data_IF_183223334876
#
_entry.id   IF_183223334876
#
_cell.length_a   1.000
_cell.length_b   1.000
_cell.length_c   1.000
_cell.angle_alpha   90.00
_cell.angle_beta   90.00
_cell.angle_gamma   90.00
#
_symmetry.space_group_name_H-M   'P 1'
#
loop_
_entity.id
_entity.type
_entity.pdbx_description
1 polymer ?
#
# COMPACT_ATOMS: atom_id res chain seq x y z
N UNK A 1 -14.97 -20.84 15.22
CA UNK A 1 -14.10 -20.42 14.37
C UNK A 1 -12.87 -20.13 14.73
N UNK A 2 -11.47 -19.70 13.80
CA UNK A 2 -10.39 -19.49 14.30
C UNK A 2 -9.82 -18.18 14.29
N UNK A 3 -9.18 -17.66 15.01
CA UNK A 3 -8.88 -16.37 15.15
C UNK A 3 -8.05 -15.88 13.72
N UNK A 4 -8.18 -14.70 12.75
CA UNK A 4 -7.84 -14.38 11.60
C UNK A 4 -5.84 -14.41 12.26
N UNK A 5 -4.78 -14.89 11.33
CA UNK A 5 -3.52 -14.40 11.64
C UNK A 5 -3.03 -13.26 11.76
N UNK A 6 -2.82 -12.47 12.71
CA UNK A 6 -2.18 -11.35 12.42
C UNK A 6 -0.72 -11.22 12.08
N UNK A 7 -1.32 -11.06 10.40
CA UNK A 7 0.83 -11.31 9.49
C UNK A 7 0.25 -10.06 8.68
N UNK A 8 0.46 -8.87 9.01
CA UNK A 8 0.32 -7.49 8.47
C UNK A 8 1.67 -7.84 6.75
N UNK A 9 1.11 -7.43 5.68
CA UNK A 9 1.80 -7.54 4.20
C UNK A 9 1.61 -6.74 3.71
N UNK A 10 1.14 -5.17 4.36
CA UNK A 10 0.22 -4.33 3.09
C UNK A 10 -0.46 -4.37 2.47
N UNK A 11 -0.09 -3.51 1.11
CA UNK A 11 -1.22 -3.41 0.40
C UNK A 11 -0.75 -4.86 -1.18
N UNK A 12 -1.43 -5.84 -1.19
CA UNK A 12 -1.54 -7.24 -2.26
C UNK A 12 -2.26 -6.77 -3.23
N UNK A 13 -2.12 -7.12 -4.45
CA UNK A 13 -3.20 -6.49 -5.72
C UNK A 13 -3.60 -7.92 -5.94
N UNK A 14 -4.98 -7.80 -6.05
CA UNK A 14 -6.06 -9.28 -5.77
C UNK A 14 -6.69 -9.31 -7.45
N UNK A 15 -6.83 -8.08 -8.11
CA UNK A 15 -7.69 -7.66 -9.11
C UNK A 15 -8.04 -6.50 -9.92
N UNK A 16 -8.97 -6.29 -10.97
CA UNK A 16 -9.60 -4.65 -10.93
C UNK A 16 -10.64 -4.78 -10.88
N UNK A 17 -11.20 -3.49 -10.83
CA UNK A 17 -12.81 -2.97 -10.71
C UNK A 17 -13.42 -3.37 -12.15
N UNK A 18 -14.57 -3.96 -12.02
CA UNK A 18 -14.93 -4.71 -13.27
C UNK A 18 -15.47 -6.23 -13.18
N UNK A 19 -14.42 -7.07 -12.17
CA UNK A 19 -13.83 -8.58 -12.09
C UNK A 19 -12.83 -8.88 -13.42
N UNK A 20 -11.77 -8.01 -13.38
CA UNK A 20 -10.72 -8.45 -14.95
C UNK A 20 -9.45 -8.73 -13.85
N UNK A 21 -8.87 -9.41 -13.86
CA UNK A 21 -7.59 -10.36 -12.98
C UNK A 21 -6.51 -8.93 -13.24
N UNK A 22 -5.85 -8.70 -11.74
CA UNK A 22 -4.48 -8.24 -12.35
C UNK A 22 -3.20 -8.66 -13.12
N UNK A 23 -2.90 -7.94 -13.89
CA UNK A 23 -1.77 -8.42 -15.35
C UNK A 23 -0.59 -7.98 -14.46
N UNK A 24 -0.22 -7.63 -13.60
CA UNK A 24 1.11 -6.94 -13.14
C UNK A 24 1.56 -5.98 -13.41
N UNK A 25 0.74 -5.04 -14.22
CA UNK A 25 1.25 -3.69 -14.72
C UNK A 25 1.52 -2.60 -13.49
N UNK A 26 3.00 -2.03 -14.01
CA UNK A 26 3.66 -1.25 -13.39
C UNK A 26 3.91 0.09 -13.97
N UNK A 27 3.93 0.93 -13.48
CA UNK A 27 5.06 2.00 -13.91
C UNK A 27 6.57 2.19 -13.02
N UNK A 28 7.40 3.08 -13.64
CA UNK A 28 8.65 3.69 -13.65
C UNK A 28 8.32 4.64 -12.85
N UNK A 29 8.99 4.83 -11.75
CA UNK A 29 9.63 6.23 -11.16
C UNK A 29 10.40 6.65 -9.96
N UNK A 30 10.99 7.70 -9.90
CA UNK A 30 12.67 7.66 -9.21
C UNK A 30 12.61 8.11 -7.85
N UNK A 31 12.92 7.57 -6.91
CA UNK A 31 13.67 7.93 -5.54
C UNK A 31 14.89 8.53 -5.62
N UNK A 32 14.70 9.63 -4.68
CA UNK A 32 15.76 10.46 -4.19
C UNK A 32 17.03 9.33 -3.66
N UNK A 33 17.98 9.98 -4.44
CA UNK A 33 19.39 9.42 -3.75
C UNK A 33 19.58 9.88 -2.24
N UNK A 34 19.57 8.53 -1.07
CA UNK A 34 19.73 9.16 0.11
C UNK A 34 18.66 9.05 0.95
N UNK A 35 17.67 8.62 0.28
CA UNK A 35 15.88 9.34 0.66
C UNK A 35 16.20 7.95 2.33
N UNK A 36 16.04 8.71 3.19
CA UNK A 36 16.05 8.00 4.56
C UNK A 36 15.71 6.95 5.26
N UNK A 37 14.27 6.65 4.49
CA UNK A 37 13.49 6.04 5.20
C UNK A 37 13.17 4.47 3.48
N UNK A 38 13.11 3.52 4.29
CA UNK A 38 13.05 2.04 3.64
C UNK A 38 11.30 2.13 3.05
N UNK A 39 11.40 1.96 1.59
CA UNK A 39 10.06 1.25 1.09
C UNK A 39 9.84 -0.43 0.70
N UNK A 40 9.25 -0.61 1.67
CA UNK A 40 8.67 -2.26 1.53
C UNK A 40 7.63 -2.43 -0.19
N UNK A 41 7.86 -3.85 -0.20
CA UNK A 41 6.63 -4.39 -1.19
C UNK A 41 5.27 -4.02 -0.29
N UNK A 42 4.29 -3.61 -0.98
CA UNK A 42 3.18 -3.46 -0.82
C UNK A 42 2.43 -2.06 0.16
N UNK A 43 3.58 -1.26 0.30
CA UNK A 43 4.31 0.40 0.96
C UNK A 43 3.10 1.02 0.07
N UNK A 44 2.04 1.88 0.33
CA UNK A 44 1.75 3.34 -0.21
C UNK A 44 2.98 4.11 -0.70
N UNK A 45 3.03 4.81 -1.47
CA UNK A 45 3.70 5.59 -2.35
C UNK A 45 3.39 7.20 -2.70
N UNK A 46 3.70 8.25 -2.01
CA UNK A 46 3.26 9.67 -2.64
C UNK A 46 4.35 10.34 -3.42
N UNK A 47 3.47 11.33 -4.00
CA UNK A 47 4.44 11.92 -5.02
C UNK A 47 5.14 13.33 -3.96
N UNK A 48 6.43 13.32 -4.45
CA UNK A 48 7.16 14.27 -3.35
C UNK A 48 7.83 15.81 -4.42
N UNK A 49 7.67 16.90 -4.10
CA UNK A 49 8.82 18.03 -4.53
C UNK A 49 9.63 17.93 -5.33
N UNK A 50 10.40 17.94 -6.79
CA UNK A 50 11.57 17.19 -7.21
C UNK A 50 11.06 15.88 -8.22
N UNK A 51 10.05 15.81 -8.67
CA UNK A 51 9.55 14.59 -9.65
C UNK A 51 9.83 13.08 -9.05
N UNK A 52 10.11 13.12 -7.44
CA UNK A 52 10.55 11.70 -6.79
C UNK A 52 9.16 11.15 -5.92
N UNK A 53 9.46 10.01 -5.88
CA UNK A 53 8.06 9.21 -4.73
C UNK A 53 9.02 8.71 -3.45
N UNK A 54 8.27 9.27 -2.50
CA UNK A 54 8.30 8.40 -0.69
C UNK A 54 7.63 7.62 -0.31
N UNK A 55 7.82 7.10 0.41
CA UNK A 55 6.92 6.31 1.45
C UNK A 55 5.80 7.48 1.58
N UNK A 56 3.94 6.88 1.69
CA UNK A 56 3.33 7.68 2.14
C UNK A 56 2.99 7.40 3.53
N UNK A 57 3.29 9.02 4.30
CA UNK A 57 2.98 8.98 5.68
C UNK A 57 1.67 8.47 6.19
N UNK A 58 1.78 7.66 7.14
CA UNK A 58 0.37 7.96 8.05
C UNK A 58 0.04 8.85 8.84
N UNK A 59 -1.57 9.05 8.61
CA UNK A 59 -2.12 10.23 8.40
C UNK A 59 -2.08 11.24 7.08
N UNK A 60 -1.28 10.88 6.57
CA UNK A 60 -1.14 11.53 5.22
C UNK A 60 -2.29 12.42 4.42
N UNK A 61 -2.45 13.54 3.83
CA UNK A 61 -3.14 13.90 2.84
C UNK A 61 -3.13 13.98 1.31
N UNK A 62 -1.51 13.81 1.75
CA UNK A 62 -0.99 13.86 -0.09
C UNK A 62 -1.49 12.69 -1.02
N UNK A 63 -2.12 13.14 -2.48
CA UNK A 63 -2.26 12.21 -3.49
C UNK A 63 -1.09 11.11 -3.53
N UNK A 64 -1.85 10.00 -3.56
CA UNK A 64 -0.60 8.46 -3.70
C UNK A 64 -0.53 8.44 -5.09
N UNK A 65 0.17 8.05 -5.41
CA UNK A 65 0.63 7.63 -7.30
C UNK A 65 0.98 6.05 -7.14
N UNK A 66 0.67 5.18 -6.06
CA UNK A 66 0.44 4.19 -6.28
C UNK A 66 0.86 2.86 -4.98
N UNK A 67 1.45 1.39 -5.49
CA UNK A 67 1.92 0.35 -4.56
C UNK A 67 3.19 0.08 -5.05
N UNK A 68 4.24 0.68 -3.99
CA UNK A 68 5.32 -0.04 -3.95
C UNK A 68 5.31 -1.48 -4.69
N UNK A 69 6.11 -2.08 -5.58
CA UNK A 69 6.89 -3.55 -6.16
C UNK A 69 7.62 -3.64 -6.09
N UNK A 70 8.67 -2.97 -6.13
CA UNK A 70 10.58 -3.22 -6.14
C UNK A 70 11.02 -2.35 -6.61
N UNK A 71 12.14 -2.51 -6.60
CA UNK A 71 13.23 -0.99 -6.95
C UNK A 71 14.25 -1.93 -7.59
N UNK A 72 15.09 -0.88 -8.70
CA UNK A 72 16.27 -1.19 -9.43
C UNK A 72 17.05 0.24 -9.68
N UNK A 73 18.28 -0.21 -8.63
CA UNK A 73 19.50 0.72 -8.44
C UNK A 73 20.93 0.09 -8.85
N UNK A 74 21.90 0.83 -9.25
CA UNK A 74 23.34 0.54 -9.21
C UNK A 74 24.09 0.30 -7.89
N UNK A 75 24.29 -0.49 -7.50
CA UNK A 75 24.78 -0.44 -5.87
C UNK A 75 26.04 0.60 -5.89
N UNK A 76 26.08 1.21 -5.19
CA UNK A 76 27.70 2.38 -4.89
C UNK A 76 29.00 1.57 -4.67
N UNK A 77 28.56 0.29 -4.01
CA UNK A 77 29.53 -0.42 -3.79
C UNK A 77 30.36 -1.39 -4.56
N UNK A 78 29.44 -2.26 -5.18
CA UNK A 78 29.69 -3.66 -6.22
C UNK A 78 30.08 -2.97 -7.17
N UNK A 79 28.97 -1.60 -7.79
CA UNK A 79 28.68 -0.96 -9.19
C UNK A 79 28.13 -2.39 -10.27
N UNK A 80 27.31 -2.94 -9.87
CA UNK A 80 26.78 -3.98 -10.47
C UNK A 80 25.15 -3.80 -9.82
N UNK A 81 24.29 -3.50 -11.21
CA UNK A 81 22.76 -3.46 -11.19
C UNK A 81 22.32 -4.89 -10.08
N UNK A 82 20.96 -4.20 -9.12
CA UNK A 82 20.25 -4.49 -8.08
C UNK A 82 19.04 -4.41 -8.65
N UNK A 83 18.42 -5.50 -8.10
CA UNK A 83 16.57 -5.67 -8.26
C UNK A 83 16.53 -6.01 -6.66
N UNK A 84 15.79 -5.49 -6.46
CA UNK A 84 14.95 -5.75 -4.33
C UNK A 84 13.80 -5.36 -4.69
N UNK A 85 12.73 -6.23 -3.72
CA UNK A 85 11.48 -6.14 -3.86
C UNK A 85 11.35 -5.25 -2.57
N UNK A 86 12.42 -4.33 -1.91
CA UNK A 86 12.06 -3.79 -0.96
C UNK A 86 13.75 -2.10 -1.48
N UNK A 87 13.36 -0.99 -0.93
CA UNK A 87 14.58 -0.14 -1.10
C UNK A 87 15.16 0.21 0.01
N UNK A 88 16.36 -0.18 0.05
CA UNK A 88 16.76 -0.25 1.73
C UNK A 88 17.54 1.63 1.82
N UNK A 89 16.82 2.33 3.13
CA UNK A 89 17.45 3.77 3.47
C UNK A 89 18.26 3.49 3.21
N UNK A 90 18.42 5.34 2.67
CA UNK A 90 19.93 5.80 2.52
C UNK A 90 20.90 5.46 1.76
N UNK A 91 20.25 4.62 0.30
CA UNK A 91 21.26 4.49 -0.65
C UNK A 91 21.56 5.51 -1.37
N UNK A 92 22.69 5.60 -1.59
CA UNK A 92 23.39 6.33 -2.33
C UNK A 92 23.69 6.17 -3.77
N UNK A 93 22.46 5.78 -4.68
CA UNK A 93 23.12 6.11 -6.19
C UNK A 93 22.21 7.04 -7.14
N UNK A 94 22.34 7.24 -8.15
CA UNK A 94 21.43 8.50 -9.07
C UNK A 94 20.34 7.56 -9.67
N UNK A 95 20.38 6.58 -9.50
CA UNK A 95 19.75 5.73 -10.75
C UNK A 95 18.72 5.12 -10.16
N UNK A 96 17.74 5.29 -9.13
CA UNK A 96 16.97 4.74 -8.60
C UNK A 96 15.67 4.62 -9.27
N UNK A 97 15.13 3.72 -9.40
CA UNK A 97 14.33 3.12 -10.29
C UNK A 97 12.83 2.26 -9.54
N UNK A 98 12.43 2.87 -8.53
CA UNK A 98 10.87 2.15 -8.03
C UNK A 98 9.94 1.43 -9.58
N UNK A 99 9.51 1.02 -9.03
CA UNK A 99 8.42 -0.05 -9.98
C UNK A 99 7.17 -0.09 -9.13
N UNK A 100 6.34 0.52 -9.65
CA UNK A 100 4.98 1.22 -8.84
C UNK A 100 3.65 0.46 -9.54
N UNK A 101 2.41 0.01 -9.23
CA UNK A 101 1.40 -0.08 -9.34
C UNK A 101 0.67 0.91 -9.18
N UNK A 102 0.68 1.62 -10.51
CA UNK A 102 -0.23 2.82 -10.84
C UNK A 102 -1.54 3.07 -10.90
N UNK A 103 -2.01 1.87 -11.07
CA UNK A 103 -3.29 1.85 -11.62
C UNK A 103 -4.74 2.04 -10.90
N UNK A 104 -5.57 3.24 -10.54
CA UNK A 104 -5.98 3.28 -9.74
C UNK A 104 -7.67 2.46 -9.78
N UNK A 105 -7.99 1.33 -10.41
CA UNK A 105 -8.92 0.62 -10.53
C UNK A 105 -8.64 -0.47 -10.29
N UNK A 106 -7.26 -0.97 -9.31
CA UNK A 106 -6.69 -1.86 -8.95
C UNK A 106 -7.25 -2.26 -7.04
N UNK A 107 -7.51 -3.53 -7.29
CA UNK A 107 -8.16 -3.91 -5.78
C UNK A 107 -6.90 -4.66 -5.19
N UNK A 108 -6.69 -3.99 -4.02
CA UNK A 108 -5.82 -4.67 -2.97
C UNK A 108 -6.59 -5.26 -2.03
N UNK A 109 -5.76 -6.20 -1.24
CA UNK A 109 -6.16 -6.62 0.07
C UNK A 109 -5.29 -6.04 0.64
N UNK A 110 -5.27 -5.60 2.05
CA UNK A 110 -4.37 -5.53 3.22
C UNK A 110 -5.08 -5.90 4.84
N UNK A 111 -4.60 -6.06 5.62
CA UNK A 111 -4.61 -6.31 6.83
C UNK A 111 -5.54 -5.20 7.35
N UNK A 112 -6.20 -5.16 7.88
CA UNK A 112 -7.16 -4.18 9.32
C UNK A 112 -5.84 -4.51 10.59
N UNK A 113 -5.88 -2.94 11.49
CA UNK A 113 -5.87 -3.17 12.55
C UNK A 113 -6.44 -3.33 13.77
N UNK A 114 -7.52 -3.58 13.41
CA UNK A 114 -8.42 -3.95 14.59
C UNK A 114 -9.55 -4.87 14.01
N UNK A 115 -10.45 -5.21 14.22
CA UNK A 115 -11.82 -5.98 13.71
C UNK A 115 -12.56 -5.18 13.04
N UNK A 116 -13.09 -5.31 11.65
CA UNK A 116 -13.58 -4.72 10.89
C UNK A 116 -15.64 -4.76 10.72
N UNK A 117 -15.71 -3.70 11.24
CA UNK A 117 -17.65 -3.98 10.78
C UNK A 117 -17.85 -3.70 9.54
N UNK A 118 -18.84 -5.00 9.09
CA UNK A 118 -19.41 -4.80 8.24
C UNK A 118 -20.03 -3.60 7.75
N UNK A 119 -20.36 -2.57 8.98
CA UNK A 119 -21.15 -1.77 8.38
C UNK A 119 -20.37 -0.33 7.94
N UNK A 120 -19.36 -0.79 7.89
CA UNK A 120 -17.81 0.34 7.46
C UNK A 120 -17.56 0.19 6.05
N UNK A 121 -18.08 -0.80 5.63
CA UNK A 121 -18.00 -1.38 3.99
C UNK A 121 -18.25 0.13 3.10
N UNK A 122 -17.54 0.19 2.34
CA UNK A 122 -17.58 1.55 1.29
C UNK A 122 -17.12 3.07 1.57
N UNK A 123 -16.72 2.85 3.18
CA UNK A 123 -16.08 3.73 4.35
C UNK A 123 -14.63 4.11 3.22
N UNK A 124 -13.95 5.24 3.59
CA UNK A 124 -12.82 5.56 3.18
C UNK A 124 -12.00 5.80 4.86
N UNK A 125 -11.01 5.01 4.27
CA UNK A 125 -9.67 5.07 5.59
C UNK A 125 -8.19 5.52 5.05
N UNK A 126 -7.18 5.30 6.30
CA UNK A 126 -6.04 6.08 6.42
C UNK A 126 -5.67 4.31 6.40
N UNK A 127 -4.08 4.55 6.45
CA UNK A 127 -3.51 3.47 6.63
C UNK A 127 -2.36 3.78 8.11
N UNK A 128 -1.69 2.64 8.73
CA UNK A 128 -1.35 2.90 9.60
C UNK A 128 0.17 1.87 9.62
N UNK A 129 1.53 2.03 9.79
CA UNK A 129 2.35 1.33 10.09
C UNK A 129 2.37 1.10 11.82
N UNK A 130 2.05 -0.33 11.85
CA UNK A 130 2.12 -1.01 12.82
C UNK A 130 3.55 -1.65 13.14
N UNK A 131 4.10 -2.16 12.14
CA UNK A 131 5.17 -1.90 11.79
C UNK A 131 5.85 -1.40 10.49
N UNK A 132 6.83 -0.98 10.62
CA UNK A 132 7.79 -0.31 9.08
C UNK A 132 7.81 -1.55 7.86
N UNK A 133 7.88 -3.15 8.65
CA UNK A 133 8.00 -3.53 6.91
C UNK A 133 9.24 -4.62 7.32
N UNK A 134 9.74 -5.66 6.77
CA UNK A 134 10.80 -6.36 7.21
C UNK A 134 11.60 -6.20 6.15
N UNK A 135 13.15 -6.00 6.63
CA UNK A 135 14.20 -6.07 5.66
C UNK A 135 14.98 -7.46 5.26
N UNK A 136 14.60 -8.53 5.69
CA UNK A 136 14.50 -10.03 5.72
C UNK A 136 13.67 -10.61 4.42
N UNK A 137 12.43 -10.10 4.42
CA UNK A 137 11.57 -10.83 3.43
C UNK A 137 11.20 -9.90 2.46
N UNK A 138 11.14 -8.37 2.69
CA UNK A 138 11.16 -6.88 1.74
C UNK A 138 9.64 -6.92 1.88
N UNK A 139 8.66 -6.96 2.85
CA UNK A 139 7.20 -6.98 2.73
C UNK A 139 6.77 -6.13 4.01
N UNK A 140 6.03 -5.20 3.75
CA UNK A 140 5.55 -4.18 4.32
C UNK A 140 4.36 -4.49 5.56
N UNK A 141 4.75 -3.61 6.54
CA UNK A 141 3.69 -4.08 7.50
C UNK A 141 2.70 -3.05 7.63
N UNK A 142 2.35 -2.32 6.93
CA UNK A 142 1.47 -1.72 6.62
C UNK A 142 0.01 -2.19 6.82
N UNK A 143 -1.01 -1.78 7.08
CA UNK A 143 -1.94 -1.98 7.89
C UNK A 143 -3.20 -0.71 7.57
N UNK A 144 -4.89 -1.41 7.07
CA UNK A 144 -5.72 -0.36 7.22
C UNK A 144 -6.35 0.19 8.47
N UNK A 145 -5.82 1.37 8.77
CA UNK A 145 -6.29 1.69 10.43
C UNK A 145 -8.54 2.03 10.32
N UNK A 146 -9.05 0.91 11.21
CA UNK A 146 -9.98 1.21 10.92
C UNK A 146 -10.82 2.16 12.29
N UNK A 147 -9.48 2.69 12.96
CA UNK A 147 -9.95 3.83 13.56
C UNK A 147 -10.54 5.12 12.71
N UNK A 148 -9.72 4.90 11.66
CA UNK A 148 -10.16 6.28 10.79
C UNK A 148 -11.04 6.09 10.01
N UNK A 149 -12.13 5.37 9.89
CA UNK A 149 -13.47 5.68 9.04
C UNK A 149 -14.25 6.45 9.07
N UNK A 150 -14.16 7.29 7.78
CA UNK A 150 -15.00 8.19 7.68
C UNK A 150 -15.45 8.66 5.95
N UNK A 151 -16.22 9.28 5.95
CA UNK A 151 -16.74 9.87 4.42
C UNK A 151 -15.64 10.94 3.34
N UNK A 152 -14.73 11.47 3.80
CA UNK A 152 -13.68 11.83 3.38
C UNK A 152 -12.88 11.65 2.61
N UNK A 153 -13.19 12.37 1.33
CA UNK A 153 -12.48 12.17 0.42
C UNK A 153 -11.21 12.32 0.27
N UNK A 154 -10.61 12.75 0.88
CA UNK A 154 -8.90 12.72 1.32
C UNK A 154 -8.19 11.75 1.75
N UNK A 155 -8.87 10.64 2.43
CA UNK A 155 -8.43 9.61 2.78
C UNK A 155 -8.13 8.72 1.57
N UNK A 156 -6.71 8.11 1.71
CA UNK A 156 -6.16 7.24 0.86
C UNK A 156 -7.32 6.10 0.19
N UNK A 157 -7.90 5.56 1.47
CA UNK A 157 -8.09 4.05 0.68
C UNK A 157 -9.72 4.15 0.71
N UNK A 158 -10.63 3.29 0.02
CA UNK A 158 -11.75 2.91 0.06
C UNK A 158 -11.81 1.68 0.02
N UNK A 159 -12.58 0.76 1.13
CA UNK A 159 -12.88 -0.25 1.59
C UNK A 159 -14.04 -0.48 0.79
N UNK A 160 -13.81 -1.67 0.02
CA UNK A 160 -15.38 -2.31 -1.19
C UNK A 160 -15.63 -3.45 -0.98
N UNK A 161 -14.53 -4.59 -0.02
CA UNK A 161 -15.20 -6.15 0.66
C UNK A 161 -14.50 -6.36 1.57
N UNK A 162 -15.07 -7.37 2.20
CA UNK A 162 -14.16 -8.18 2.93
C UNK A 162 -13.64 -9.75 2.63
N UNK A 163 -12.52 -9.69 2.71
CA UNK A 163 -12.02 -10.89 1.83
C UNK A 163 -12.47 -12.28 2.28
N UNK A 164 -12.98 -13.26 1.23
CA UNK A 164 -13.88 -14.22 1.09
C UNK A 164 -12.26 -15.31 1.76
N UNK A 165 -11.35 -15.03 1.94
CA UNK A 165 -11.04 -16.55 2.00
C UNK A 165 -11.02 -17.62 3.45
N UNK A 166 -11.10 -18.51 3.23
CA UNK A 166 -11.20 -19.46 4.53
C UNK A 166 -10.31 -18.79 5.71
N UNK A 167 -9.34 -18.77 5.93
CA UNK A 167 -8.66 -17.94 6.81
C UNK A 167 -9.01 -16.70 7.68
N UNK A 168 -9.71 -16.21 6.50
CA UNK A 168 -10.65 -15.04 7.43
C UNK A 168 -11.84 -15.04 7.71
N UNK A 169 -12.33 -15.89 8.50
CA UNK A 169 -13.54 -16.26 8.19
C UNK A 169 -14.56 -15.12 9.58
N UNK A 170 -13.50 -14.85 10.62
CA UNK A 170 -13.97 -13.93 11.89
C UNK A 170 -13.48 -12.42 11.66
N UNK A 171 -14.67 -11.93 11.16
CA UNK A 171 -14.95 -10.29 10.92
C UNK A 171 -14.87 -9.99 12.45
N UNK A 172 -15.08 -10.42 14.04
CA UNK A 172 -15.02 -9.93 14.82
C UNK A 172 -13.38 -10.35 15.51
N UNK A 173 -12.67 -10.69 15.13
CA UNK A 173 -11.60 -10.71 15.48
C UNK A 173 -10.72 -9.30 14.62
N UNK A 174 -9.52 -9.02 15.57
CA UNK A 174 -8.74 -8.70 15.13
C UNK A 174 -7.67 -8.80 13.66
N UNK A 175 -6.90 -8.26 12.68
CA UNK A 175 -6.56 -8.86 11.49
C UNK A 175 -7.25 -9.25 10.80
N UNK A 176 -8.74 -8.58 10.19
CA UNK A 176 -9.46 -9.12 8.95
C UNK A 176 -8.87 -8.15 7.80
N UNK A 177 -8.96 -9.55 7.09
CA UNK A 177 -8.75 -8.80 5.34
C UNK A 177 -9.55 -8.24 5.27
N UNK A 178 -9.49 -7.34 4.05
CA UNK A 178 -10.54 -6.38 3.28
C UNK A 178 -9.34 -6.11 1.96
N UNK A 179 -10.47 -5.75 0.95
CA UNK A 179 -10.49 -5.92 -0.31
C UNK A 179 -10.24 -4.10 -0.34
N UNK A 180 -9.85 -2.72 -0.80
CA UNK A 180 -9.52 -2.01 -0.60
C UNK A 180 -9.00 -1.11 -2.07
N UNK A 181 -9.28 -0.24 -3.02
CA UNK A 181 -9.24 0.92 -3.75
C UNK A 181 -8.13 2.29 -3.40
N UNK A 182 -7.36 2.52 -4.08
CA UNK A 182 -6.91 4.09 -3.56
C UNK A 182 -8.06 4.97 -4.01
N UNK A 183 -8.26 5.70 -3.23
CA UNK A 183 -9.44 6.35 -3.11
C UNK A 183 -8.73 7.81 -3.43
N UNK A 184 -7.93 8.15 -2.82
CA UNK A 184 -6.86 9.53 -3.38
C UNK A 184 -5.70 9.27 -4.25
N UNK A 185 -5.87 9.00 -5.24
CA UNK A 185 -4.90 8.93 -5.99
C UNK A 185 -4.93 10.05 -7.45
N UNK A 186 -3.37 10.15 -7.75
CA UNK A 186 -2.98 11.49 -8.77
C UNK A 186 -3.55 10.94 -9.93
N UNK A 187 -3.80 10.10 -10.09
CA UNK A 187 -4.56 9.17 -11.58
C UNK A 187 -5.83 9.62 -11.39
N UNK A 188 -6.97 9.21 -10.44
CA UNK A 188 -8.34 8.47 -10.00
C UNK A 188 -8.86 9.93 -9.83
N UNK A 189 -10.20 9.33 -9.69
CA UNK A 189 -11.15 10.41 -9.23
C UNK A 189 -11.40 10.13 -7.67
N UNK A 190 -11.83 11.68 -6.91
CA UNK A 190 -11.59 11.21 -5.66
C UNK A 190 -13.50 11.16 -5.27
N UNK A 191 -13.86 10.22 -4.46
CA UNK A 191 -15.18 9.91 -4.20
C UNK A 191 -15.82 9.95 -2.54
N UNK A 192 -16.35 10.63 -2.46
CA UNK A 192 -16.67 10.33 -0.35
C UNK A 192 -17.22 9.16 -0.06
N UNK A 193 -16.77 8.66 0.49
CA UNK A 193 -17.40 7.31 1.70
C UNK A 193 -18.76 7.64 2.07
N UNK A 194 -19.12 6.19 2.30
CA UNK A 194 -20.46 5.98 2.90
C UNK A 194 -19.94 6.32 4.86
N UNK A 195 -20.93 6.83 5.45
CA UNK A 195 -20.74 6.71 7.26
C UNK A 195 -21.14 5.62 7.79
#
# INVERSE_FOLDING_TARGET
IMANQDAAFGMRPVGRIGGMPFTGGQSRYRIAANYGTSIFQGDMVAQVTGGTVEVHADGGTVPIVGVFNGVQYTDPTTKEQVYKNYYPASTNASDIIAFIIDDPNVIYEIQCNAAFPVADLFGNFDIVYTSSGSTTTGISGAELDVATGATTAGLPLKCIDISQDPENSDVSSDATNVHVVIQNSIFGQKGAGLA
#
